data_IF_992093349919
#
_entry.id   IF_992093349919
#
_cell.length_a   1.000
_cell.length_b   1.000
_cell.length_c   1.000
_cell.angle_alpha   90.00
_cell.angle_beta   90.00
_cell.angle_gamma   90.00
#
_symmetry.space_group_name_H-M   'P 1'
#
loop_
_entity.id
_entity.type
_entity.pdbx_description
1 polymer ?
#
# COMPACT_ATOMS: atom_id res chain seq x y z
N UNK A 1 -18.38 -6.99 -24.70
CA UNK A 1 -17.68 -7.20 -24.04
C UNK A 1 -16.53 -6.33 -23.90
N UNK A 2 -16.28 -5.44 -23.39
CA UNK A 2 -15.59 -4.82 -23.08
C UNK A 2 -14.24 -5.03 -23.07
N UNK A 3 -13.96 -5.68 -23.82
CA UNK A 3 -12.69 -6.56 -23.67
C UNK A 3 -11.67 -4.93 -23.98
N UNK A 4 -12.06 -3.88 -25.05
CA UNK A 4 -11.63 -2.81 -25.24
C UNK A 4 -11.29 -1.43 -24.27
N UNK A 5 -12.05 -1.83 -23.11
CA UNK A 5 -11.48 -0.87 -21.80
C UNK A 5 -10.88 -1.03 -20.89
N UNK A 6 -9.99 -0.32 -20.51
CA UNK A 6 -8.51 -0.22 -19.99
C UNK A 6 -9.50 -0.44 -18.58
N UNK A 7 -9.19 -1.43 -17.85
CA UNK A 7 -9.67 -1.67 -16.71
C UNK A 7 -8.19 -1.70 -15.75
N UNK A 8 -8.17 -0.23 -14.71
CA UNK A 8 -7.42 -0.57 -13.87
C UNK A 8 -7.40 -1.35 -13.00
N UNK A 9 -6.65 -2.23 -12.81
CA UNK A 9 -6.68 -3.45 -11.53
C UNK A 9 -6.33 -2.76 -10.12
N UNK A 10 -6.95 -3.49 -9.15
CA UNK A 10 -5.96 -2.37 -7.81
C UNK A 10 -5.29 -3.91 -7.30
N UNK A 11 -4.10 -3.86 -7.24
CA UNK A 11 -3.45 -5.04 -6.53
C UNK A 11 -3.51 -4.51 -4.92
N UNK A 12 -3.83 -5.31 -3.91
CA UNK A 12 -3.45 -5.59 -2.33
C UNK A 12 -1.62 -5.75 -2.28
N UNK A 13 -1.14 -4.86 -1.40
CA UNK A 13 0.04 -5.20 -0.73
C UNK A 13 -0.48 -5.04 0.65
N UNK A 14 0.38 -6.35 1.42
CA UNK A 14 -0.12 -6.58 2.97
C UNK A 14 1.22 -6.35 3.81
N UNK A 15 1.35 -5.41 4.45
CA UNK A 15 2.10 -4.86 5.22
C UNK A 15 1.50 -5.52 6.84
N UNK A 16 2.83 -5.20 7.57
CA UNK A 16 2.47 -5.66 9.18
C UNK A 16 3.51 -4.38 9.76
N UNK A 17 2.20 -4.01 10.78
CA UNK A 17 2.87 -2.70 12.01
C UNK A 17 4.30 -3.79 12.21
N UNK A 18 4.71 -4.34 12.77
CA UNK A 18 6.01 -5.02 12.66
C UNK A 18 6.72 -5.32 11.83
N UNK A 19 6.72 -5.09 10.98
CA UNK A 19 7.51 -5.82 9.09
C UNK A 19 8.92 -5.38 9.51
N UNK A 20 9.39 -6.12 9.44
CA UNK A 20 11.09 -6.03 9.21
C UNK A 20 11.54 -5.46 7.82
N UNK A 21 12.80 -5.15 7.67
CA UNK A 21 13.44 -4.35 6.75
C UNK A 21 13.57 -4.96 5.35
N UNK A 22 13.22 -5.75 5.40
CA UNK A 22 13.61 -7.40 4.26
C UNK A 22 12.50 -7.28 4.07
N UNK A 23 11.44 -7.37 4.79
CA UNK A 23 10.20 -7.86 3.89
C UNK A 23 9.98 -6.64 3.70
N UNK A 24 9.75 -5.15 4.06
CA UNK A 24 9.63 -4.52 3.75
C UNK A 24 10.16 -4.07 2.40
N UNK A 25 11.25 -4.06 1.84
CA UNK A 25 11.70 -4.08 0.70
C UNK A 25 11.09 -5.14 -0.31
N UNK A 26 10.63 -6.16 -0.10
CA UNK A 26 9.83 -6.72 -1.30
C UNK A 26 8.72 -6.78 -1.27
N UNK A 27 7.72 -5.69 -0.45
CA UNK A 27 6.82 -5.35 -0.84
C UNK A 27 7.09 -4.25 -1.28
N UNK A 28 7.54 -3.45 -0.97
CA UNK A 28 8.36 -2.07 -2.01
C UNK A 28 8.49 -2.68 -3.50
N UNK A 29 9.08 -3.99 -3.62
CA UNK A 29 9.65 -3.85 -4.92
C UNK A 29 7.91 -4.57 -5.55
N UNK A 30 7.21 -5.23 -4.99
CA UNK A 30 6.15 -5.66 -5.38
C UNK A 30 5.23 -4.36 -5.99
N UNK A 31 4.99 -3.56 -5.31
CA UNK A 31 4.45 -2.26 -5.57
C UNK A 31 5.09 -1.84 -6.83
N UNK A 32 5.63 -1.54 -6.81
CA UNK A 32 6.79 -1.21 -8.38
C UNK A 32 6.52 -1.49 -9.52
N UNK A 33 6.71 -3.10 -9.35
CA UNK A 33 6.10 -3.77 -10.43
C UNK A 33 4.65 -3.40 -11.04
N UNK A 34 3.43 -3.70 -10.07
CA UNK A 34 2.19 -3.40 -10.22
C UNK A 34 2.10 -1.33 -10.80
N UNK A 35 2.77 -0.84 -9.68
CA UNK A 35 2.30 0.67 -10.37
C UNK A 35 3.32 1.39 -12.00
N UNK A 36 4.07 0.40 -11.97
CA UNK A 36 4.93 0.55 -13.52
C UNK A 36 4.20 0.01 -14.55
N UNK A 37 3.32 -1.42 -14.24
CA UNK A 37 2.17 -2.05 -15.10
C UNK A 37 1.22 -1.06 -15.34
N UNK A 38 0.95 0.13 -14.35
CA UNK A 38 -0.55 0.92 -14.73
C UNK A 38 -1.11 0.15 -13.60
N UNK A 39 -1.11 -0.48 -12.56
CA UNK A 39 -2.14 -0.72 -11.87
C UNK A 39 -2.02 0.05 -10.51
N UNK A 40 -3.13 -0.01 -9.55
CA UNK A 40 -3.36 1.10 -8.48
C UNK A 40 -3.09 0.04 -7.37
N UNK A 41 -2.37 0.60 -6.50
CA UNK A 41 -1.65 -0.62 -5.05
C UNK A 41 -2.58 0.23 -3.90
N UNK A 42 -2.94 -1.28 -3.27
CA UNK A 42 -3.76 -0.80 -2.01
C UNK A 42 -3.18 -1.47 -1.16
N UNK A 43 -2.59 -0.24 -0.38
CA UNK A 43 -1.65 -0.74 0.57
C UNK A 43 -2.24 -1.03 1.62
N UNK A 44 -2.27 -2.49 3.03
CA UNK A 44 -3.47 -2.48 3.81
C UNK A 44 -2.47 -3.16 5.09
N UNK A 45 -2.46 -2.39 6.26
CA UNK A 45 -1.79 -3.12 7.75
C UNK A 45 -2.77 -3.93 8.11
N UNK A 46 -3.08 -4.82 8.91
CA UNK A 46 -4.06 -5.43 9.73
C UNK A 46 -3.57 -5.17 10.86
N UNK A 47 -4.11 -4.64 11.77
CA UNK A 47 -4.04 -4.57 13.33
C UNK A 47 -4.30 -5.88 14.06
N UNK A 48 -3.94 -6.49 15.23
CA UNK A 48 -4.40 -7.25 15.89
C UNK A 48 -4.90 -6.87 16.85
N UNK A 49 -5.80 -7.46 18.18
CA UNK A 49 -6.20 -6.69 19.27
C UNK A 49 -5.16 -5.69 19.79
N UNK A 50 -3.87 -6.27 20.57
CA UNK A 50 -2.87 -5.37 20.71
C UNK A 50 -2.47 -3.91 20.29
N UNK A 51 -2.40 -4.65 18.84
CA UNK A 51 -1.94 -3.80 17.69
C UNK A 51 -2.76 -2.38 18.09
N UNK A 52 -3.76 -2.41 18.00
CA UNK A 52 -4.66 -1.26 18.00
C UNK A 52 -4.60 -0.15 19.15
N UNK A 53 -3.49 -0.48 19.90
CA UNK A 53 -3.37 0.61 21.00
C UNK A 53 -2.08 1.21 20.29
N UNK A 54 -1.46 0.85 19.40
CA UNK A 54 -0.41 1.39 18.83
C UNK A 54 -0.27 1.35 16.87
N UNK A 55 -1.45 1.98 16.87
CA UNK A 55 -1.76 2.53 15.25
C UNK A 55 -0.93 2.99 14.56
N UNK A 56 -0.14 4.27 15.11
CA UNK A 56 0.53 4.86 14.87
C UNK A 56 1.78 4.26 14.40
N UNK A 57 2.54 3.13 14.88
CA UNK A 57 3.32 2.42 14.41
C UNK A 57 2.94 1.92 13.24
N UNK A 58 1.65 1.69 12.57
CA UNK A 58 1.00 1.40 11.11
C UNK A 58 1.26 2.78 10.82
N UNK A 59 0.92 3.64 11.25
CA UNK A 59 0.57 4.89 10.16
C UNK A 59 2.35 5.24 9.59
N UNK A 60 3.42 5.16 10.51
CA UNK A 60 4.68 5.05 10.22
C UNK A 60 5.28 4.67 8.86
N UNK A 61 4.48 3.33 9.45
CA UNK A 61 4.92 1.90 8.08
C UNK A 61 4.44 2.75 6.71
N UNK A 62 3.38 3.14 6.92
CA UNK A 62 2.29 3.34 5.84
C UNK A 62 2.97 4.61 5.01
N UNK A 63 3.55 5.61 5.58
CA UNK A 63 4.43 6.61 5.03
C UNK A 63 5.43 6.45 4.34
N UNK A 64 6.32 5.23 4.84
CA UNK A 64 7.65 5.34 4.61
C UNK A 64 7.01 3.97 3.49
N UNK A 65 6.65 3.68 3.36
CA UNK A 65 6.04 2.77 1.91
C UNK A 65 5.46 3.95 0.97
N UNK A 66 4.98 4.53 1.01
CA UNK A 66 4.40 5.61 0.39
C UNK A 66 5.64 6.61 0.17
N UNK A 67 6.35 6.89 0.85
CA UNK A 67 7.89 7.47 -0.01
C UNK A 67 8.83 6.62 -0.46
N UNK A 68 8.68 5.43 -0.01
CA UNK A 68 9.55 4.16 -1.12
C UNK A 68 9.12 4.15 -2.72
N UNK A 69 7.58 4.71 -2.50
CA UNK A 69 6.69 4.36 -4.01
C UNK A 69 6.58 5.67 -4.39
N UNK A 70 7.50 6.30 -3.63
CA UNK A 70 6.83 8.04 -4.76
C UNK A 70 7.78 7.99 -6.15
N UNK A 71 8.43 6.92 -6.55
CA UNK A 71 8.97 7.32 -7.64
C UNK A 71 8.25 6.93 -8.67
N UNK A 72 7.54 5.76 -8.73
CA UNK A 72 6.86 5.19 -9.21
C UNK A 72 5.14 5.18 -9.21
N UNK A 73 4.72 5.88 -7.93
CA UNK A 73 3.23 6.32 -7.88
C UNK A 73 3.29 7.25 -7.24
N UNK A 74 1.77 7.97 -6.78
CA UNK A 74 1.85 8.90 -6.00
C UNK A 74 0.01 8.95 -5.09
N UNK A 75 0.43 9.08 -4.03
CA UNK A 75 -0.47 8.70 -2.95
C UNK A 75 -1.89 9.00 -3.33
N UNK A 76 -3.33 8.47 -3.45
CA UNK A 76 -3.95 9.09 -4.18
C UNK A 76 -5.18 9.22 -3.06
N UNK A 77 -5.26 7.96 -2.00
CA UNK A 77 -5.82 8.56 -0.91
C UNK A 77 -4.76 8.19 0.27
N UNK A 78 -4.67 9.15 1.17
CA UNK A 78 -3.62 8.83 2.51
C UNK A 78 -4.19 7.95 3.60
N UNK A 79 -3.38 6.91 4.23
CA UNK A 79 -3.65 6.07 5.42
C UNK A 79 -4.72 6.65 5.81
N UNK A 80 -5.82 5.81 6.12
CA UNK A 80 -6.97 5.28 7.19
C UNK A 80 -7.05 4.31 8.12
N UNK A 81 -7.45 4.52 8.89
CA UNK A 81 -7.52 3.38 9.87
C UNK A 81 -9.09 3.05 9.91
N UNK A 82 -9.68 1.67 9.23
CA UNK A 82 -11.27 1.57 9.30
C UNK A 82 -11.15 0.30 9.93
N UNK A 83 -11.72 0.52 10.68
CA UNK A 83 -12.02 -0.99 11.59
C UNK A 83 -10.51 -1.54 12.56
N UNK A 84 -10.25 -2.55 12.27
CA UNK A 84 -8.87 -3.33 12.70
C UNK A 84 -7.77 -3.27 11.48
N UNK A 85 -7.46 -2.34 10.46
CA UNK A 85 -7.19 -2.51 9.61
C UNK A 85 -6.73 -0.77 8.83
N UNK A 86 -5.82 -0.72 8.44
CA UNK A 86 -5.45 0.75 7.61
C UNK A 86 -5.26 0.62 6.44
N UNK A 87 -5.71 1.07 5.53
CA UNK A 87 -5.63 1.16 3.93
C UNK A 87 -4.89 2.56 3.88
N UNK A 88 -4.34 2.38 2.04
CA UNK A 88 -3.72 3.63 1.80
C UNK A 88 -3.95 2.83 0.16
N UNK A 89 -4.20 4.28 -0.55
CA UNK A 89 -4.33 3.63 -1.90
C UNK A 89 -3.45 4.64 -2.70
N UNK A 90 -2.31 3.82 -3.84
CA UNK A 90 -0.89 4.42 -4.41
C UNK A 90 -1.63 4.34 -5.90
N UNK A 91 -1.89 5.55 -6.51
CA UNK A 91 -1.90 5.33 -8.21
C UNK A 91 -0.73 5.25 -8.91
N UNK A 92 -0.40 4.62 -10.41
CA UNK A 92 0.60 4.76 -11.20
C UNK A 92 0.99 6.57 -11.17
N UNK A 93 2.11 6.56 -11.22
CA UNK A 93 2.81 7.73 -12.04
C UNK A 93 2.95 7.65 -13.66
N UNK A 94 2.62 8.73 -14.11
CA UNK A 94 2.67 8.33 -15.49
C UNK A 94 3.85 9.58 -16.01
#
# INVERSE_FOLDING_TARGET
ARKNQKVVDIKEVRLSAKIDVADFNVRVKQAEKFLKGGDKVKASIRFRGREMAHTDIGLTVMQRFAEACAEFGTVEKAAKLEGRQMLMFIAPKK
#
